data_IF_076198152145
#
_entry.id   IF_076198152145
#
_cell.length_a   1.000
_cell.length_b   1.000
_cell.length_c   1.000
_cell.angle_alpha   90.00
_cell.angle_beta   90.00
_cell.angle_gamma   90.00
#
_symmetry.space_group_name_H-M   'P 1'
#
loop_
_entity.id
_entity.type
_entity.pdbx_description
1 polymer ?
#
# COMPACT_ATOMS: atom_id res chain seq x y z
N UNK A 1 -2.66 39.22 -17.65
CA UNK A 1 -3.61 38.73 -18.43
C UNK A 1 -3.08 37.50 -17.51
N UNK A 2 -4.29 37.08 -16.92
CA UNK A 2 -3.95 36.08 -15.56
C UNK A 2 -4.09 34.82 -15.87
N UNK A 3 -3.15 33.70 -16.01
CA UNK A 3 -3.21 32.69 -16.86
C UNK A 3 -4.27 31.67 -15.56
N UNK A 4 -4.99 30.93 -16.09
CA UNK A 4 -5.73 30.10 -15.03
C UNK A 4 -5.40 28.78 -15.51
N UNK A 5 -5.15 27.83 -14.73
CA UNK A 5 -4.99 26.69 -14.28
C UNK A 5 -4.46 26.31 -12.68
N UNK A 6 -4.42 25.33 -12.04
CA UNK A 6 -5.87 24.05 -12.12
C UNK A 6 -6.41 23.87 -11.21
N UNK A 7 -7.40 23.34 -11.03
CA UNK A 7 -8.03 22.96 -9.62
C UNK A 7 -7.22 22.09 -9.28
N UNK A 8 -7.02 22.36 -7.69
CA UNK A 8 -6.48 21.15 -6.80
C UNK A 8 -6.91 20.35 -7.06
N UNK A 9 -6.39 19.09 -7.92
CA UNK A 9 -6.81 17.66 -7.88
C UNK A 9 -6.79 17.16 -6.41
N UNK A 10 -8.24 16.62 -5.88
CA UNK A 10 -8.26 16.07 -4.52
C UNK A 10 -7.38 14.63 -4.53
N UNK A 11 -6.05 14.59 -3.47
CA UNK A 11 -5.37 13.51 -3.49
C UNK A 11 -5.85 12.09 -2.86
N UNK A 12 -6.99 11.73 -3.94
CA UNK A 12 -8.10 10.77 -3.14
C UNK A 12 -7.89 9.36 -2.75
N UNK A 13 -6.78 9.23 -3.31
CA UNK A 13 -6.51 7.79 -3.52
C UNK A 13 -4.83 7.20 -2.04
N UNK A 14 -4.91 6.76 -1.37
CA UNK A 14 -4.19 6.26 -0.69
C UNK A 14 -3.03 4.94 -1.06
N UNK A 15 -1.73 5.04 -2.07
CA UNK A 15 -1.47 3.67 -2.04
C UNK A 15 -0.91 2.87 -0.96
N UNK A 16 -1.19 1.65 -0.94
CA UNK A 16 -0.86 0.85 0.23
C UNK A 16 1.16 0.39 0.28
N UNK A 17 1.72 0.66 -1.31
CA UNK A 17 2.60 0.45 -1.59
C UNK A 17 3.46 1.29 -1.88
N UNK A 18 3.28 2.39 -0.70
CA UNK A 18 4.45 3.42 -1.58
C UNK A 18 5.66 3.59 -0.35
N UNK A 19 7.07 3.81 -1.74
CA UNK A 19 8.20 3.71 -1.21
C UNK A 19 8.60 4.44 0.32
N UNK A 20 9.38 4.27 0.82
CA UNK A 20 9.82 4.92 2.36
C UNK A 20 9.95 6.01 2.10
N UNK A 21 10.62 6.90 0.94
CA UNK A 21 10.73 8.29 1.01
C UNK A 21 9.55 9.04 0.36
N UNK A 22 8.63 8.25 0.29
CA UNK A 22 7.33 9.30 0.05
C UNK A 22 6.13 8.70 0.60
N UNK A 23 6.40 7.48 1.53
CA UNK A 23 5.22 7.33 3.10
C UNK A 23 4.62 8.20 4.02
N UNK A 24 3.65 8.34 4.18
CA UNK A 24 2.98 8.94 5.06
C UNK A 24 2.04 8.47 6.52
N UNK A 25 2.13 7.12 5.70
CA UNK A 25 1.48 6.17 6.62
C UNK A 25 2.51 4.82 7.26
N UNK A 26 2.52 4.17 8.11
CA UNK A 26 2.67 2.87 8.53
C UNK A 26 1.76 1.96 8.34
N UNK A 27 1.72 0.94 7.94
CA UNK A 27 0.46 -0.12 7.93
C UNK A 27 0.72 -1.34 8.86
N UNK A 28 1.97 -0.96 9.35
CA UNK A 28 2.32 -2.44 9.88
C UNK A 28 3.92 -3.15 9.29
N UNK A 29 4.28 -4.10 10.28
CA UNK A 29 5.58 -4.77 9.62
C UNK A 29 5.03 -6.09 8.94
N UNK A 30 6.24 -6.71 8.66
CA UNK A 30 6.24 -7.73 7.90
C UNK A 30 6.89 -8.84 8.99
N UNK A 31 5.64 -9.59 9.44
CA UNK A 31 6.01 -10.71 9.64
C UNK A 31 6.90 -12.21 9.39
N UNK A 32 7.92 -13.09 10.48
CA UNK A 32 8.63 -14.19 9.35
C UNK A 32 7.70 -14.91 8.43
N UNK A 33 6.27 -14.85 8.47
CA UNK A 33 5.55 -15.46 7.64
C UNK A 33 5.00 -14.95 6.35
N UNK A 34 5.58 -14.05 6.26
CA UNK A 34 5.27 -13.36 4.77
C UNK A 34 4.14 -12.41 5.28
N UNK A 35 3.75 -12.40 6.36
CA UNK A 35 2.35 -11.61 6.57
C UNK A 35 2.38 -9.96 7.43
N UNK A 36 1.44 -9.07 6.55
CA UNK A 36 1.32 -7.76 7.67
C UNK A 36 0.64 -7.70 8.70
N UNK A 37 1.41 -7.96 9.95
CA UNK A 37 0.75 -7.36 11.39
C UNK A 37 0.47 -6.42 11.22
N UNK A 38 -0.73 -5.94 10.66
CA UNK A 38 -1.19 -4.27 11.10
C UNK A 38 -1.34 -3.96 12.11
N UNK A 39 -0.77 -2.40 12.30
CA UNK A 39 -1.25 -1.64 13.37
C UNK A 39 -2.23 -0.66 12.82
N UNK A 40 -3.84 -0.49 13.99
CA UNK A 40 -4.75 0.70 13.93
C UNK A 40 -4.59 1.20 15.42
N UNK A 41 -4.64 2.28 15.66
CA UNK A 41 -5.14 3.22 14.45
C UNK A 41 -3.84 3.26 13.62
N UNK A 42 -3.60 4.48 12.70
CA UNK A 42 -2.78 4.88 11.41
C UNK A 42 -1.40 5.50 12.23
N UNK A 43 -0.34 5.18 12.22
CA UNK A 43 0.79 5.48 12.28
C UNK A 43 1.33 6.02 11.48
N UNK A 44 2.08 7.54 11.42
CA UNK A 44 2.76 8.36 10.68
C UNK A 44 4.40 7.44 10.32
N UNK A 45 4.54 7.68 9.33
CA UNK A 45 5.28 6.73 8.98
C UNK A 45 6.92 7.26 9.41
N UNK A 46 6.85 8.42 8.81
CA UNK A 46 8.30 9.04 9.94
C UNK A 46 8.42 8.73 11.30
N UNK A 47 7.61 8.41 12.42
CA UNK A 47 7.71 8.27 13.94
C UNK A 47 7.96 6.53 13.96
N UNK A 48 7.31 5.55 12.97
CA UNK A 48 7.50 4.30 13.05
C UNK A 48 9.02 3.88 12.10
N UNK A 49 9.84 4.53 11.41
CA UNK A 49 10.65 4.45 10.57
C UNK A 49 12.22 4.99 11.76
N UNK A 50 11.67 5.76 12.30
CA UNK A 50 12.71 6.28 13.25
C UNK A 50 12.63 5.43 14.61
N UNK A 51 11.80 4.78 14.56
CA UNK A 51 12.05 3.52 15.32
C UNK A 51 12.68 2.25 14.83
N UNK A 52 12.86 1.99 13.40
CA UNK A 52 12.99 0.74 13.67
C UNK A 52 14.33 0.29 13.19
N UNK A 53 15.16 1.41 13.70
CA UNK A 53 16.83 1.13 13.96
C UNK A 53 17.28 0.94 12.20
N UNK A 54 18.50 1.35 12.03
CA UNK A 54 19.60 1.12 10.69
C UNK A 54 19.37 -0.39 10.55
N UNK A 55 19.54 -0.89 9.68
CA UNK A 55 19.32 -2.62 8.62
C UNK A 55 19.83 -2.77 7.67
N UNK A 56 20.46 -3.57 6.96
CA UNK A 56 21.30 -4.17 6.01
C UNK A 56 19.83 -4.40 4.62
N UNK A 57 18.38 -5.20 5.47
CA UNK A 57 17.45 -5.07 4.63
C UNK A 57 16.97 -3.89 4.35
N UNK A 58 16.24 -3.89 2.91
CA UNK A 58 15.75 -2.70 2.35
C UNK A 58 14.36 -2.37 3.52
N UNK A 59 13.99 -1.40 3.89
CA UNK A 59 13.08 -1.40 4.68
C UNK A 59 10.83 -1.60 4.24
N UNK A 60 11.45 -1.37 2.93
CA UNK A 60 9.96 -2.19 2.52
C UNK A 60 9.94 -3.61 2.26
N UNK A 61 10.99 -4.36 2.69
CA UNK A 61 11.15 -6.01 2.96
C UNK A 61 10.83 -6.30 4.40
N UNK A 62 10.66 -5.45 5.32
CA UNK A 62 10.41 -4.85 6.75
C UNK A 62 8.72 -4.52 7.31
N UNK A 63 8.24 -3.18 6.28
CA UNK A 63 7.38 -3.09 6.83
C UNK A 63 6.58 -2.74 5.89
N UNK A 64 5.12 -2.29 5.61
CA UNK A 64 4.43 -2.24 4.66
C UNK A 64 4.12 -0.59 4.93
N UNK A 65 4.13 -0.08 3.91
CA UNK A 65 3.96 1.87 4.00
C UNK A 65 2.73 1.90 3.14
N UNK A 66 2.23 3.18 3.07
CA UNK A 66 1.27 3.53 2.37
C UNK A 66 1.72 5.45 2.48
N UNK A 67 0.79 5.85 1.53
CA UNK A 67 1.07 7.31 1.02
C UNK A 67 0.17 8.01 -0.43
N UNK A 68 0.13 9.16 -0.67
CA UNK A 68 -0.84 9.11 -1.47
C UNK A 68 -0.44 8.82 -3.13
N UNK A 69 -1.12 8.42 -3.77
CA UNK A 69 -0.95 7.54 -4.68
C UNK A 69 -0.43 8.22 -6.31
N UNK A 70 0.41 7.98 -6.60
CA UNK A 70 0.78 8.89 -7.93
C UNK A 70 0.22 8.60 -9.25
N UNK A 71 -0.77 7.79 -9.31
CA UNK A 71 -1.06 7.18 -10.77
C UNK A 71 -0.30 7.17 -11.70
N UNK A 72 -0.48 8.18 -12.97
CA UNK A 72 0.28 8.18 -14.01
C UNK A 72 1.73 7.93 -13.84
N UNK A 73 2.54 9.11 -12.59
CA UNK A 73 4.04 8.49 -11.99
C UNK A 73 4.55 7.47 -11.79
N UNK A 74 3.55 6.69 -10.99
CA UNK A 74 3.51 4.86 -11.06
C UNK A 74 3.78 3.96 -12.26
N UNK A 75 5.21 3.60 -12.21
CA UNK A 75 5.68 2.26 -13.33
C UNK A 75 4.42 1.15 -12.81
N UNK A 76 3.91 0.85 -12.37
CA UNK A 76 2.57 0.03 -12.02
C UNK A 76 1.27 0.82 -12.84
N UNK A 77 0.42 1.80 -13.43
CA UNK A 77 -0.40 2.52 -13.62
C UNK A 77 -0.32 1.95 -15.27
N UNK A 78 -1.73 1.71 -15.58
CA UNK A 78 -2.00 0.89 -16.63
C UNK A 78 -2.43 2.06 -18.09
N UNK A 79 -2.76 3.30 -17.22
CA UNK A 79 -3.05 4.59 -18.16
C UNK A 79 -4.37 4.88 -17.01
N UNK A 80 -5.19 3.81 -16.90
CA UNK A 80 -7.05 4.26 -15.92
C UNK A 80 -6.62 3.71 -15.13
N UNK A 81 -6.22 2.67 -14.51
CA UNK A 81 -5.84 1.74 -12.93
C UNK A 81 -4.51 1.47 -12.52
N UNK A 82 -4.55 0.83 -11.22
CA UNK A 82 -3.70 0.53 -10.34
C UNK A 82 -3.70 -1.20 -10.83
N UNK A 83 -2.52 -1.38 -12.04
CA UNK A 83 -2.12 -2.80 -12.36
C UNK A 83 -1.62 -3.36 -11.62
N UNK A 84 -0.72 -3.26 -10.14
CA UNK A 84 -0.56 -3.84 -9.61
C UNK A 84 -1.22 -3.82 -8.25
N UNK A 85 -2.32 -3.37 -8.14
CA UNK A 85 -3.58 -3.70 -7.20
C UNK A 85 -4.35 -4.92 -7.78
N UNK A 86 -4.67 -5.03 -9.43
CA UNK A 86 -5.45 -5.95 -10.22
C UNK A 86 -4.60 -7.12 -9.81
N UNK A 87 -3.63 -7.10 -10.11
CA UNK A 87 -2.59 -8.49 -10.41
C UNK A 87 -2.90 -9.41 -9.08
N UNK A 88 -2.43 -8.37 -7.66
CA UNK A 88 -2.61 -8.90 -6.70
C UNK A 88 -3.43 -9.46 -5.86
N UNK A 89 -5.03 -8.88 -6.24
CA UNK A 89 -6.41 -9.33 -6.38
C UNK A 89 -6.41 -10.53 -6.61
N UNK A 90 -6.29 -10.76 -8.33
CA UNK A 90 -5.51 -11.87 -9.13
C UNK A 90 -5.37 -12.71 -8.97
N UNK A 91 -4.14 -12.77 -8.47
CA UNK A 91 -2.93 -13.91 -8.19
C UNK A 91 -3.32 -14.22 -6.82
N UNK A 92 -3.74 -13.69 -5.79
CA UNK A 92 -4.84 -14.53 -4.71
C UNK A 92 -5.60 -14.91 -4.78
N UNK A 93 -6.52 -14.61 -5.35
CA UNK A 93 -7.79 -15.49 -6.21
C UNK A 93 -7.68 -16.87 -6.37
N UNK A 94 -6.44 -16.86 -6.98
CA UNK A 94 -6.24 -18.45 -7.52
C UNK A 94 -5.75 -19.10 -6.71
N UNK A 95 -4.79 -18.99 -5.46
CA UNK A 95 -4.01 -19.69 -5.02
C UNK A 95 -4.46 -19.72 -3.47
N UNK A 96 -5.75 -18.82 -2.86
CA UNK A 96 -6.51 -18.73 -1.60
C UNK A 96 -7.30 -19.94 -0.96
N UNK A 97 -7.26 -20.69 -0.16
CA UNK A 97 -8.06 -21.42 0.13
C UNK A 97 -9.46 -20.48 0.58
N UNK A 98 -10.26 -21.05 0.67
CA UNK A 98 -11.76 -21.10 0.79
C UNK A 98 -11.64 -20.01 1.79
N UNK A 99 -12.05 -18.62 1.74
CA UNK A 99 -12.17 -17.43 2.34
C UNK A 99 -11.57 -17.24 3.42
N UNK A 100 -10.73 -17.06 3.96
CA UNK A 100 -11.13 -15.77 5.74
C UNK A 100 -11.54 -14.70 5.16
N UNK A 101 -12.58 -15.11 5.75
CA UNK A 101 -14.02 -13.96 5.92
C UNK A 101 -13.20 -12.87 6.38
N UNK A 102 -12.67 -12.48 7.36
CA UNK A 102 -12.41 -11.40 7.76
C UNK A 102 -10.98 -10.71 7.43
N UNK A 103 -11.76 -9.28 6.61
CA UNK A 103 -10.61 -8.31 6.40
C UNK A 103 -9.39 -7.94 7.38
N UNK A 104 -8.03 -7.12 7.08
CA UNK A 104 -7.73 -6.71 7.86
C UNK A 104 -7.77 -5.59 8.66
N UNK A 105 -7.53 -5.30 9.69
CA UNK A 105 -7.56 -4.20 10.07
C UNK A 105 -6.85 -2.94 9.62
N UNK A 106 -7.41 -2.26 8.51
CA UNK A 106 -6.35 -1.34 7.50
C UNK A 106 -6.45 -0.31 7.48
N UNK A 107 -5.39 0.88 8.14
CA UNK A 107 -5.51 2.36 8.81
C UNK A 107 -6.27 3.24 7.37
N UNK A 108 -5.98 2.58 6.18
CA UNK A 108 -6.26 3.51 4.93
C UNK A 108 -7.61 2.88 3.98
N UNK A 109 -8.44 1.96 4.60
CA UNK A 109 -9.02 0.76 3.60
C UNK A 109 -9.84 2.38 2.94
N UNK A 110 -10.59 2.96 4.04
CA UNK A 110 -11.69 3.92 2.92
C UNK A 110 -11.00 4.98 1.93
N UNK A 111 -9.72 5.33 2.00
CA UNK A 111 -8.70 5.90 0.99
C UNK A 111 -8.19 5.14 0.01
N UNK A 112 -8.21 3.69 0.30
CA UNK A 112 -7.03 2.68 -0.24
C UNK A 112 -7.79 2.63 -1.82
N UNK A 113 -6.63 3.49 -2.88
CA UNK A 113 -6.90 2.87 -4.04
C UNK A 113 -6.60 1.38 -4.56
N UNK A 114 -6.47 0.34 -3.78
CA UNK A 114 -6.30 -1.19 -4.27
C UNK A 114 -8.00 -1.59 -3.90
N UNK A 115 -7.96 -1.16 -2.95
CA UNK A 115 -9.50 -1.13 -2.32
C UNK A 115 -10.88 -0.65 -3.38
N UNK A 116 -10.32 0.51 -3.29
CA UNK A 116 -11.43 1.10 -4.50
C UNK A 116 -11.34 0.81 -6.06
N UNK A 117 -10.86 0.39 -6.34
CA UNK A 117 -10.57 -0.42 -7.83
C UNK A 117 -10.86 -1.70 -7.56
N UNK A 118 -10.57 -2.78 -6.62
CA UNK A 118 -10.96 -4.25 -7.08
C UNK A 118 -11.83 -4.88 -5.68
N UNK A 119 -11.90 -3.71 -4.75
CA UNK A 119 -13.03 -4.25 -3.49
C UNK A 119 -12.05 -4.83 -2.69
N UNK A 120 -13.28 -5.76 -1.92
CA UNK A 120 -12.86 -6.10 -0.33
C UNK A 120 -11.46 -7.71 -0.77
N UNK A 121 -11.75 -7.96 -2.13
CA UNK A 121 -10.79 -9.18 -2.71
C UNK A 121 -9.17 -8.86 -2.47
N UNK A 122 -9.19 -7.53 -2.84
CA UNK A 122 -7.22 -6.96 -2.85
C UNK A 122 -6.86 -6.60 -1.25
N UNK A 123 -7.76 -6.87 0.29
CA UNK A 123 -7.43 -6.56 0.83
C UNK A 123 -6.80 -7.60 1.63
N UNK A 124 -6.94 -8.86 1.29
CA UNK A 124 -6.16 -9.81 1.75
C UNK A 124 -4.85 -10.55 1.17
N UNK A 125 -4.51 -10.06 -0.32
CA UNK A 125 -4.16 -10.09 -1.47
C UNK A 125 -2.54 -8.60 -0.50
N UNK A 126 -3.15 -7.55 -0.09
CA UNK A 126 -2.27 -6.78 0.27
C UNK A 126 -1.11 -7.12 1.38
N UNK A 127 -2.26 -8.07 2.44
CA UNK A 127 -1.66 -8.57 3.87
C UNK A 127 -0.20 -9.15 3.08
N UNK A 128 -0.16 -10.04 2.02
CA UNK A 128 0.67 -10.86 1.22
C UNK A 128 1.74 -10.63 0.80
N UNK A 129 1.41 -9.00 0.22
CA UNK A 129 2.87 -8.44 -0.39
C UNK A 129 4.19 -8.49 0.61
N UNK A 130 5.33 -8.79 0.39
CA UNK A 130 6.55 -8.44 0.76
C UNK A 130 7.26 -7.72 -0.40
N UNK A 131 7.85 -6.40 -0.28
CA UNK A 131 8.03 -5.67 -1.78
C UNK A 131 10.27 -6.16 -1.23
N UNK A 132 10.65 -7.14 -1.90
CA UNK A 132 11.99 -7.43 -2.04
C UNK A 132 12.83 -6.67 -2.60
N UNK A 133 12.66 -4.95 -2.77
CA UNK A 133 13.44 -4.17 -3.26
C UNK A 133 14.99 -4.22 -2.95
N UNK A 134 15.53 -5.23 -3.60
CA UNK A 134 16.85 -4.97 -3.98
C UNK A 134 17.03 -4.41 -5.32
N UNK A 135 17.79 -3.38 -4.77
CA UNK A 135 18.53 -2.40 -5.95
C UNK A 135 20.01 -2.73 -5.72
#
# INVERSE_FOLDING_TARGET
MTDAARPAGTPERMCPSTPASNATVFLGMITPAGRVAYVTPAVPAEVALAGLGDSDEPIESRARLAGPCVTSSCGFWTGSHCGLGARMAASYAETAPPAEETLPKCAIRRTCRWFAEQGPAACPACAHVVTDARI
#
